data_IF_389589585611
#
_entry.id   IF_389589585611
#
_cell.length_a   1.000
_cell.length_b   1.000
_cell.length_c   1.000
_cell.angle_alpha   90.00
_cell.angle_beta   90.00
_cell.angle_gamma   90.00
#
_symmetry.space_group_name_H-M   'P 1'
#
loop_
_entity.id
_entity.type
_entity.pdbx_description
1 polymer ?
#
# COMPACT_ATOMS: atom_id res chain seq x y z
N UNK A 1 31.38 -57.79 39.27
CA UNK A 1 31.05 -56.05 38.79
C UNK A 1 29.33 -56.15 38.12
N UNK A 2 28.76 -55.52 38.45
CA UNK A 2 27.39 -54.86 37.68
C UNK A 2 27.81 -53.80 36.91
N UNK A 3 27.66 -53.94 35.37
CA UNK A 3 26.20 -52.63 35.06
C UNK A 3 24.96 -53.14 34.53
N UNK A 4 23.47 -53.13 34.74
CA UNK A 4 23.32 -51.75 35.37
C UNK A 4 22.76 -51.58 33.59
N UNK A 5 21.51 -51.25 33.28
CA UNK A 5 20.97 -50.93 32.17
C UNK A 5 21.28 -49.47 32.21
N UNK A 6 21.19 -49.09 30.62
CA UNK A 6 20.13 -47.86 30.57
C UNK A 6 19.76 -47.88 29.67
N UNK A 7 18.39 -46.96 29.14
CA UNK A 7 17.60 -47.12 28.25
C UNK A 7 17.34 -46.56 26.81
N UNK A 8 17.47 -46.90 25.75
CA UNK A 8 16.96 -46.33 24.24
C UNK A 8 16.56 -45.01 24.31
N UNK A 9 17.21 -44.23 23.72
CA UNK A 9 15.89 -43.20 23.38
C UNK A 9 14.99 -43.25 22.66
N UNK A 10 13.85 -42.59 23.44
CA UNK A 10 12.37 -42.42 22.48
C UNK A 10 12.60 -41.77 21.13
N UNK A 11 11.97 -42.64 20.16
CA UNK A 11 11.45 -42.16 18.92
C UNK A 11 10.68 -40.66 19.12
N UNK A 12 11.06 -39.83 18.37
CA UNK A 12 10.52 -38.40 18.13
C UNK A 12 8.74 -38.59 17.47
N UNK A 13 8.31 -38.49 18.23
CA UNK A 13 6.74 -37.98 17.66
C UNK A 13 6.40 -36.61 18.36
N UNK A 14 7.26 -35.96 17.68
CA UNK A 14 6.55 -34.27 17.18
C UNK A 14 7.30 -33.48 16.28
N UNK A 15 6.96 -33.73 14.62
CA UNK A 15 7.13 -32.82 14.06
C UNK A 15 5.57 -33.27 13.05
N UNK A 16 4.21 -33.16 13.34
CA UNK A 16 2.93 -32.90 12.92
C UNK A 16 2.15 -31.36 13.11
N UNK A 17 3.10 -30.22 13.00
CA UNK A 17 2.56 -29.09 13.44
C UNK A 17 2.91 -27.99 12.27
N UNK A 18 4.18 -28.61 11.38
CA UNK A 18 4.64 -27.40 11.09
C UNK A 18 4.42 -26.74 9.41
N UNK A 19 3.06 -27.51 9.02
CA UNK A 19 2.97 -27.59 7.58
C UNK A 19 1.80 -26.05 7.85
N UNK A 20 1.27 -24.83 8.45
CA UNK A 20 0.67 -23.83 8.20
C UNK A 20 1.09 -23.38 6.57
N UNK A 21 0.29 -23.90 5.88
CA UNK A 21 0.23 -23.69 4.37
C UNK A 21 0.56 -22.04 3.99
N UNK A 22 1.41 -21.41 4.02
CA UNK A 22 1.80 -20.32 3.32
C UNK A 22 2.16 -20.47 2.22
N UNK A 23 1.27 -21.25 1.33
CA UNK A 23 1.23 -21.59 -0.41
C UNK A 23 1.48 -19.65 -1.36
N UNK A 24 2.40 -19.42 -1.48
CA UNK A 24 2.64 -18.01 -2.09
C UNK A 24 2.50 -18.20 -3.50
N UNK A 25 1.51 -17.55 -4.28
CA UNK A 25 1.60 -17.51 -5.85
C UNK A 25 2.35 -16.51 -6.55
N UNK A 26 3.11 -16.47 -7.45
CA UNK A 26 3.76 -15.31 -8.30
C UNK A 26 2.97 -14.57 -9.41
N UNK A 27 2.23 -13.66 -9.93
CA UNK A 27 1.10 -13.30 -10.56
C UNK A 27 1.95 -12.37 -11.49
N UNK A 28 1.81 -12.63 -12.54
CA UNK A 28 2.41 -11.14 -13.36
C UNK A 28 1.59 -9.88 -13.50
N UNK A 29 2.36 -8.80 -13.29
CA UNK A 29 1.71 -7.15 -13.05
C UNK A 29 0.38 -7.05 -14.18
N UNK A 30 0.94 -7.47 -15.50
CA UNK A 30 -0.39 -7.23 -16.56
C UNK A 30 -1.70 -7.79 -16.22
N UNK A 31 -1.38 -9.00 -15.30
CA UNK A 31 -2.80 -10.19 -14.73
C UNK A 31 -3.69 -8.99 -14.05
N UNK A 32 -3.17 -8.49 -13.00
CA UNK A 32 -3.86 -7.35 -12.29
C UNK A 32 -4.40 -6.56 -12.62
N UNK A 33 -3.56 -5.80 -14.02
CA UNK A 33 -4.10 -4.76 -14.91
C UNK A 33 -5.28 -5.29 -15.40
N UNK A 34 -5.21 -6.34 -16.08
CA UNK A 34 -6.36 -6.67 -16.83
C UNK A 34 -7.48 -6.98 -15.69
N UNK A 35 -7.29 -7.58 -14.58
CA UNK A 35 -8.56 -8.08 -13.82
C UNK A 35 -8.85 -6.50 -13.41
N UNK A 36 -7.96 -5.76 -12.89
CA UNK A 36 -8.88 -3.93 -12.17
C UNK A 36 -9.36 -3.41 -13.81
N UNK A 37 -9.14 -3.74 -15.13
CA UNK A 37 -10.19 -3.27 -15.75
C UNK A 37 -11.33 -3.70 -15.97
N UNK A 38 -11.37 -5.13 -16.28
CA UNK A 38 -12.28 -5.76 -15.76
C UNK A 38 -13.63 -5.15 -14.47
N UNK A 39 -12.84 -5.34 -12.86
CA UNK A 39 -13.81 -4.80 -12.55
C UNK A 39 -14.16 -2.90 -12.45
N UNK A 40 -12.93 -2.53 -13.41
CA UNK A 40 -13.72 -1.12 -13.68
C UNK A 40 -15.18 -1.29 -14.67
N UNK A 41 -14.89 -2.02 -15.71
CA UNK A 41 -16.74 -2.57 -16.40
C UNK A 41 -17.51 -2.99 -15.70
N UNK A 42 -16.87 -4.11 -14.14
CA UNK A 42 -18.30 -4.56 -13.52
C UNK A 42 -18.67 -3.19 -12.82
N UNK A 43 -18.17 -2.29 -12.29
CA UNK A 43 -18.70 -1.43 -11.72
C UNK A 43 -19.38 -0.23 -12.38
N UNK A 44 -19.16 -0.19 -13.58
CA UNK A 44 -19.73 0.49 -14.58
C UNK A 44 -21.53 0.10 -14.90
N UNK A 45 -21.40 -1.22 -15.19
CA UNK A 45 -22.92 -1.70 -15.11
C UNK A 45 -23.60 -1.75 -13.92
N UNK A 46 -22.62 -2.22 -12.62
CA UNK A 46 -23.58 -2.06 -11.80
C UNK A 46 -23.80 -0.49 -11.87
N UNK A 47 -23.27 0.21 -11.71
CA UNK A 47 -23.71 2.04 -11.28
C UNK A 47 -24.77 2.52 -12.42
N UNK A 48 -25.04 1.48 -13.92
CA UNK A 48 -26.30 1.55 -14.81
C UNK A 48 -27.26 1.05 -14.23
N UNK A 49 -26.88 -0.01 -13.71
CA UNK A 49 -28.07 -1.05 -13.23
C UNK A 49 -28.42 -0.32 -11.54
N UNK A 50 -27.99 0.06 -10.69
CA UNK A 50 -28.42 1.44 -10.43
C UNK A 50 -29.40 2.70 -10.82
N UNK A 51 -28.72 2.93 -11.34
CA UNK A 51 -29.79 4.08 -12.61
C UNK A 51 -31.19 3.45 -12.86
N UNK A 52 -30.81 2.45 -13.43
CA UNK A 52 -32.06 2.09 -14.03
C UNK A 52 -33.37 1.36 -13.00
N UNK A 53 -32.72 1.08 -11.75
CA UNK A 53 -33.07 0.66 -10.78
C UNK A 53 -34.28 1.46 -10.18
N UNK A 54 -33.60 3.10 -10.12
CA UNK A 54 -34.27 4.45 -9.86
C UNK A 54 -34.95 4.96 -10.98
N UNK A 55 -34.75 5.11 -12.08
CA UNK A 55 -35.62 5.19 -13.08
C UNK A 55 -36.95 4.40 -13.38
N UNK A 56 -37.02 3.30 -12.72
CA UNK A 56 -37.98 2.22 -13.13
C UNK A 56 -38.78 2.26 -11.80
N UNK A 57 -38.56 2.62 -10.44
CA UNK A 57 -39.67 3.08 -9.14
C UNK A 57 -40.25 4.02 -9.68
N UNK A 58 -39.97 5.01 -10.74
CA UNK A 58 -40.49 6.48 -10.66
C UNK A 58 -41.90 6.36 -11.75
N UNK A 59 -42.26 5.29 -12.27
CA UNK A 59 -43.42 4.93 -13.22
C UNK A 59 -44.04 3.73 -12.84
N UNK A 60 -43.76 2.55 -11.96
CA UNK A 60 -44.70 1.64 -11.96
C UNK A 60 -45.08 1.44 -10.75
N UNK A 61 -46.70 1.17 -10.84
CA UNK A 61 -47.32 0.82 -8.86
C UNK A 61 -47.30 -0.39 -8.94
N UNK A 62 -46.28 -1.00 -9.63
CA UNK A 62 -46.48 -3.06 -8.63
C UNK A 62 -44.90 -2.30 -8.02
N UNK A 63 -45.57 -2.57 -6.33
CA UNK A 63 -44.47 -1.91 -5.35
C UNK A 63 -43.70 -3.97 -5.06
N UNK A 64 -43.71 -4.69 -5.53
CA UNK A 64 -43.21 -6.19 -5.18
C UNK A 64 -42.10 -6.26 -5.93
N UNK A 65 -42.05 -6.45 -6.83
CA UNK A 65 -40.76 -6.11 -8.35
C UNK A 65 -39.98 -5.52 -7.91
N UNK A 66 -40.17 -4.52 -7.83
CA UNK A 66 -39.03 -3.17 -7.24
C UNK A 66 -38.90 -3.08 -6.33
N UNK A 67 -39.35 -3.77 -5.18
CA UNK A 67 -38.18 -3.64 -4.03
C UNK A 67 -38.00 -4.79 -3.80
N UNK A 68 -37.77 -6.05 -4.37
CA UNK A 68 -36.84 -7.37 -4.49
C UNK A 68 -35.80 -7.04 -5.69
N UNK A 69 -36.18 -5.87 -6.47
CA UNK A 69 -34.91 -5.85 -7.52
C UNK A 69 -34.09 -4.46 -6.94
N UNK A 70 -34.60 -3.70 -5.91
CA UNK A 70 -33.84 -2.87 -5.21
C UNK A 70 -33.03 -3.77 -4.14
N UNK A 71 -33.09 -5.06 -3.48
CA UNK A 71 -32.41 -5.48 -2.93
C UNK A 71 -31.12 -6.48 -3.47
N UNK A 72 -31.91 -6.69 -4.70
CA UNK A 72 -30.46 -7.27 -5.38
C UNK A 72 -29.93 -6.65 -5.78
N UNK A 73 -30.14 -5.08 -6.50
CA UNK A 73 -29.06 -3.83 -6.93
C UNK A 73 -28.13 -4.01 -5.95
N UNK A 74 -28.61 -3.56 -4.31
CA UNK A 74 -27.97 -3.45 -3.36
C UNK A 74 -26.83 -4.70 -3.03
N UNK A 75 -27.39 -5.39 -3.03
CA UNK A 75 -26.30 -7.00 -2.65
C UNK A 75 -25.37 -6.74 -4.17
N UNK A 76 -25.65 -6.33 -4.90
CA UNK A 76 -24.72 -7.07 -6.14
C UNK A 76 -23.59 -5.31 -5.90
N UNK A 77 -24.13 -4.25 -5.71
CA UNK A 77 -23.10 -2.96 -5.73
C UNK A 77 -22.21 -3.36 -4.23
N UNK A 78 -22.50 -4.41 -3.28
CA UNK A 78 -21.92 -4.44 -2.13
C UNK A 78 -20.83 -5.44 -2.72
N UNK A 79 -21.27 -6.63 -3.23
CA UNK A 79 -20.41 -7.60 -4.05
C UNK A 79 -19.21 -7.07 -4.73
N UNK A 80 -19.44 -6.10 -5.44
CA UNK A 80 -18.30 -5.53 -6.45
C UNK A 80 -17.36 -4.44 -6.03
N UNK A 81 -18.28 -3.96 -4.91
CA UNK A 81 -17.38 -2.94 -4.00
C UNK A 81 -16.16 -4.03 -3.12
N UNK A 82 -16.49 -4.48 -2.89
CA UNK A 82 -15.79 -5.45 -1.78
C UNK A 82 -14.60 -6.36 -3.02
N UNK A 83 -15.23 -6.99 -3.76
CA UNK A 83 -14.34 -7.34 -5.26
C UNK A 83 -13.25 -6.12 -5.39
N UNK A 84 -13.45 -4.95 -5.86
CA UNK A 84 -12.78 -4.00 -6.16
C UNK A 84 -12.09 -3.44 -4.99
N UNK A 85 -12.25 -3.71 -4.01
CA UNK A 85 -11.18 -3.64 -2.59
C UNK A 85 -10.17 -5.02 -3.16
N UNK A 86 -10.47 -5.55 -2.51
CA UNK A 86 -9.95 -6.90 -3.02
C UNK A 86 -8.53 -6.80 -3.96
N UNK A 87 -9.25 -6.75 -5.18
CA UNK A 87 -7.87 -6.78 -6.21
C UNK A 87 -7.49 -5.33 -5.81
N UNK A 88 -7.41 -4.01 -5.20
CA UNK A 88 -6.70 -3.01 -4.98
C UNK A 88 -5.39 -3.57 -4.13
N UNK A 89 -6.19 -4.23 -3.33
CA UNK A 89 -5.23 -5.07 -2.06
C UNK A 89 -4.20 -6.07 -2.74
N UNK A 90 -4.36 -6.73 -3.98
CA UNK A 90 -3.69 -7.56 -4.35
C UNK A 90 -2.39 -6.74 -5.04
N UNK A 91 -2.74 -5.17 -5.17
CA UNK A 91 -1.80 -4.97 -6.30
C UNK A 91 -0.47 -3.77 -4.76
N UNK A 92 -1.36 -4.07 -3.88
CA UNK A 92 -0.28 -2.96 -2.98
C UNK A 92 1.11 -3.31 -2.77
N UNK A 93 1.57 -2.27 -2.99
CA UNK A 93 3.18 -2.70 -2.60
C UNK A 93 3.68 -2.00 -1.36
N UNK A 94 5.19 -2.09 -0.98
CA UNK A 94 5.59 -1.48 0.17
C UNK A 94 6.04 0.03 -0.35
N UNK A 95 5.88 1.34 0.17
CA UNK A 95 6.76 2.25 -0.07
C UNK A 95 8.01 2.14 0.04
N UNK A 96 8.72 2.01 0.14
CA UNK A 96 10.52 1.12 0.83
C UNK A 96 11.01 1.23 -0.69
N UNK A 97 10.22 0.70 -1.81
CA UNK A 97 11.11 1.02 -3.00
C UNK A 97 11.07 2.02 -3.76
N UNK A 98 10.04 3.70 -3.11
CA UNK A 98 10.77 4.82 -3.67
C UNK A 98 11.21 5.42 -2.73
N UNK A 99 11.57 5.17 -1.46
CA UNK A 99 11.99 5.57 -0.46
C UNK A 99 13.97 5.19 -0.32
N UNK A 100 14.03 4.20 -0.97
CA UNK A 100 15.08 3.68 -1.12
C UNK A 100 16.24 4.77 -2.27
N UNK A 101 15.59 5.30 -2.98
CA UNK A 101 16.58 5.98 -3.78
C UNK A 101 16.76 7.69 -3.03
N UNK A 102 15.58 7.87 -2.33
CA UNK A 102 16.27 9.42 -1.55
C UNK A 102 17.36 9.94 -0.85
N UNK A 103 17.69 8.78 0.41
CA UNK A 103 18.87 8.64 0.54
C UNK A 103 20.46 9.38 0.32
N UNK A 104 20.16 8.67 -1.09
CA UNK A 104 21.11 9.33 -2.02
C UNK A 104 21.02 10.43 -3.16
N UNK A 105 19.53 10.87 -3.13
CA UNK A 105 19.75 12.05 -3.93
C UNK A 105 20.03 12.94 -2.96
N UNK A 106 19.29 13.18 -1.61
CA UNK A 106 19.38 14.02 -0.56
C UNK A 106 20.45 14.28 0.19
N UNK A 107 21.46 13.27 -0.03
CA UNK A 107 23.05 13.04 0.39
C UNK A 107 23.83 14.08 -0.65
N UNK A 108 23.58 14.05 -2.18
CA UNK A 108 23.89 14.66 -3.18
C UNK A 108 23.26 15.94 -3.55
N UNK A 109 22.07 16.43 -3.46
CA UNK A 109 21.75 17.96 -3.35
C UNK A 109 22.35 18.59 -1.71
N UNK A 110 22.32 17.82 -1.04
CA UNK A 110 22.92 18.67 0.52
C UNK A 110 24.62 19.00 0.08
N UNK A 111 25.08 18.30 -0.48
CA UNK A 111 26.03 18.91 -0.95
C UNK A 111 26.74 19.59 -1.73
N UNK A 112 25.82 19.89 -2.78
CA UNK A 112 25.43 21.10 -4.10
C UNK A 112 25.02 22.23 -3.41
N UNK A 113 23.98 21.76 -2.33
CA UNK A 113 23.75 23.48 -1.68
C UNK A 113 24.67 23.81 -0.37
N UNK A 114 25.85 22.89 0.16
CA UNK A 114 26.66 23.44 1.24
C UNK A 114 25.80 23.29 2.49
N UNK A 115 25.01 22.28 2.67
CA UNK A 115 24.34 22.04 3.60
C UNK A 115 24.00 20.65 4.16
N UNK A 116 23.77 20.67 5.87
CA UNK A 116 24.11 19.38 6.31
C UNK A 116 22.95 19.08 6.90
N UNK A 117 22.59 17.84 6.46
CA UNK A 117 21.35 17.38 6.73
C UNK A 117 21.11 15.83 6.97
N UNK A 118 20.36 15.76 7.97
CA UNK A 118 19.74 14.22 8.08
C UNK A 118 18.37 13.32 7.89
N UNK A 119 18.39 12.62 7.15
CA UNK A 119 17.25 11.66 6.14
C UNK A 119 16.75 11.22 7.39
N UNK A 120 15.80 11.13 7.82
CA UNK A 120 14.72 10.40 8.61
C UNK A 120 13.87 9.86 7.81
N UNK A 121 13.59 8.53 7.73
CA UNK A 121 12.10 7.96 6.73
C UNK A 121 11.62 7.59 7.89
N UNK A 122 10.52 7.17 7.67
CA UNK A 122 9.48 6.46 8.51
C UNK A 122 7.81 5.61 7.46
N UNK A 123 7.65 4.86 7.93
CA UNK A 123 6.59 4.21 7.16
C UNK A 123 6.86 3.00 5.96
N UNK A 124 8.01 3.06 5.90
CA UNK A 124 8.27 2.47 4.68
C UNK A 124 8.03 0.92 4.87
N UNK A 125 7.17 0.64 5.59
CA UNK A 125 6.52 -0.90 5.59
C UNK A 125 4.85 -0.07 4.96
N UNK A 126 4.24 0.93 4.40
CA UNK A 126 3.21 1.32 4.28
C UNK A 126 2.97 0.76 2.83
N UNK A 127 1.87 0.21 2.39
CA UNK A 127 1.82 -0.51 1.51
C UNK A 127 0.52 0.77 0.84
N UNK A 128 0.89 0.84 -0.61
CA UNK A 128 0.55 1.64 -1.68
C UNK A 128 -0.03 0.70 -3.31
N UNK A 129 -1.02 1.51 -3.95
CA UNK A 129 -0.87 0.87 -5.51
C UNK A 129 0.51 1.16 -6.42
N UNK A 130 0.35 0.52 -6.72
CA UNK A 130 1.29 0.58 -7.90
C UNK A 130 1.77 1.38 -8.62
N UNK A 131 0.37 2.08 -9.29
CA UNK A 131 0.74 2.83 -9.84
C UNK A 131 1.23 4.68 -9.28
N UNK A 132 0.35 4.51 -8.18
CA UNK A 132 0.69 5.51 -7.12
C UNK A 132 2.32 5.43 -6.77
N UNK A 133 2.76 4.67 -6.33
CA UNK A 133 4.30 4.52 -5.96
C UNK A 133 5.18 4.43 -7.43
N UNK A 134 4.53 4.18 -8.32
CA UNK A 134 5.61 4.56 -9.60
C UNK A 134 5.36 6.32 -9.93
N UNK A 135 4.44 6.84 -9.60
CA UNK A 135 3.84 8.32 -9.94
C UNK A 135 4.67 8.92 -8.77
N UNK A 136 4.34 9.34 -7.56
CA UNK A 136 4.78 9.80 -6.33
C UNK A 136 6.18 9.97 -6.86
N UNK A 137 6.94 9.32 -6.88
CA UNK A 137 8.72 9.21 -6.48
C UNK A 137 9.11 11.00 -7.35
N UNK A 138 8.83 11.24 -8.36
CA UNK A 138 9.08 12.64 -8.70
C UNK A 138 8.51 14.03 -8.07
N UNK A 139 7.36 13.80 -8.01
CA UNK A 139 6.31 14.84 -6.56
C UNK A 139 7.15 14.85 -5.49
N UNK A 140 7.94 13.88 -4.86
CA UNK A 140 8.47 13.48 -3.40
C UNK A 140 10.03 14.28 -3.95
N UNK A 141 10.80 14.15 -4.99
CA UNK A 141 11.54 14.50 -5.55
C UNK A 141 11.33 16.08 -4.80
N UNK A 142 11.21 16.59 -5.61
CA UNK A 142 10.93 18.05 -5.76
C UNK A 142 10.12 18.46 -4.71
N UNK A 143 9.17 18.30 -3.80
CA UNK A 143 9.38 18.80 -2.49
C UNK A 143 10.37 18.37 -1.43
N UNK A 144 11.55 17.44 -1.72
CA UNK A 144 12.48 17.29 -0.97
C UNK A 144 13.43 18.35 -1.77
N UNK A 145 13.76 18.80 -2.67
CA UNK A 145 14.05 19.97 -2.87
C UNK A 145 14.07 21.41 -2.62
N UNK A 146 12.56 21.78 -2.77
CA UNK A 146 11.92 22.44 -2.36
C UNK A 146 12.41 22.61 -0.12
N UNK A 147 12.49 21.81 0.27
CA UNK A 147 12.53 21.81 1.63
C UNK A 147 14.08 21.86 2.00
N UNK A 148 15.06 21.70 1.22
CA UNK A 148 16.43 21.86 1.35
C UNK A 148 17.20 22.61 0.43
N UNK A 149 16.28 23.61 -0.61
CA UNK A 149 16.54 24.89 -1.07
C UNK A 149 16.36 25.70 -0.46
N UNK A 150 15.38 25.88 0.10
CA UNK A 150 14.43 27.01 1.04
C UNK A 150 14.08 27.36 2.45
N UNK A 151 13.86 25.55 2.34
CA UNK A 151 13.31 25.34 3.97
C UNK A 151 14.58 25.11 5.02
N UNK A 152 15.92 24.94 4.35
CA UNK A 152 17.14 24.44 5.85
C UNK A 152 17.68 25.50 5.30
N UNK A 153 18.20 26.42 6.52
CA UNK A 153 19.39 27.30 6.15
C UNK A 153 20.67 26.82 6.18
N UNK A 154 21.94 27.12 5.84
CA UNK A 154 23.38 26.97 5.97
C UNK A 154 23.66 26.54 7.01
N UNK A 155 24.70 25.84 7.38
CA UNK A 155 25.09 25.15 8.84
C UNK A 155 25.75 26.19 9.73
N UNK A 156 26.39 27.40 8.93
CA UNK A 156 26.28 28.54 10.09
C UNK A 156 25.10 29.50 10.20
N UNK A 157 24.59 29.77 9.36
CA UNK A 157 22.99 30.53 9.55
C UNK A 157 22.33 29.87 10.76
N UNK A 158 22.35 28.21 10.86
CA UNK A 158 21.45 27.48 12.27
C UNK A 158 22.45 27.75 13.32
N UNK A 159 23.59 27.71 13.25
CA UNK A 159 24.17 27.70 14.50
C UNK A 159 24.30 29.19 15.13
N UNK A 160 24.06 30.53 14.36
CA UNK A 160 24.27 31.72 14.27
C UNK A 160 22.97 31.87 15.20
N UNK A 161 21.47 30.90 14.53
CA UNK A 161 20.29 31.10 14.91
C UNK A 161 20.08 30.56 16.34
N UNK A 162 21.43 29.45 16.93
CA UNK A 162 20.99 28.83 18.02
C UNK A 162 20.44 27.30 17.97
N UNK A 163 20.43 27.11 16.43
CA UNK A 163 19.75 25.72 15.75
C UNK A 163 21.14 24.53 15.81
N UNK A 164 20.39 23.10 16.25
CA UNK A 164 21.89 22.40 15.40
C UNK A 164 21.90 22.83 14.04
N UNK A 165 23.29 22.65 13.89
CA UNK A 165 24.32 22.37 12.63
C UNK A 165 23.44 21.44 11.62
N UNK A 166 23.74 20.36 12.05
CA UNK A 166 22.28 19.62 10.77
C UNK A 166 21.45 20.11 10.78
N UNK A 167 20.66 20.45 10.00
CA UNK A 167 19.02 20.17 10.07
C UNK A 167 18.51 18.98 9.72
N UNK A 168 17.57 18.81 10.18
CA UNK A 168 16.44 17.44 9.94
C UNK A 168 16.10 17.43 9.07
N UNK A 169 15.53 16.18 7.86
CA UNK A 169 14.35 16.37 7.12
C UNK A 169 13.68 14.83 7.23
N UNK A 170 12.62 14.72 7.45
CA UNK A 170 11.89 13.94 7.53
C UNK A 170 11.12 13.76 6.44
N UNK A 171 10.90 12.20 6.04
CA UNK A 171 10.35 11.70 4.80
C UNK A 171 9.43 10.19 5.54
N UNK A 172 7.76 10.69 6.09
CA UNK A 172 6.97 9.88 6.56
C UNK A 172 5.84 9.51 5.33
N UNK A 173 5.35 8.16 5.61
CA UNK A 173 4.44 7.74 4.77
C UNK A 173 2.89 7.71 5.32
#
# INVERSE_FOLDING_TARGET
MRPQNAPAPAKDDKKADDLADNSTVRVDVKRLDDLMNQVGELVLERNRMMQLNTDFQGDSGDSSFGEEFAKLSKRISFVTSELQMQVLKMRMIPVEKVFKKFPRIVRNLARDLGKEVDLTVLGEETELDRSVVDEIGDPLIHLIRNAMDHGLETPDERVAAGKPRKGTLILSA
#
